data_IF_866654140021
#
_entry.id   IF_866654140021
#
_cell.length_a   1.000
_cell.length_b   1.000
_cell.length_c   1.000
_cell.angle_alpha   90.00
_cell.angle_beta   90.00
_cell.angle_gamma   90.00
#
_symmetry.space_group_name_H-M   'P 1'
#
loop_
_entity.id
_entity.type
_entity.pdbx_description
1 polymer ?
#
# COMPACT_ATOMS: atom_id res chain seq x y z
N UNK A 1 9.53 2.61 9.20
CA UNK A 1 8.10 3.05 9.49
C UNK A 1 7.18 2.48 8.72
N UNK A 2 6.87 1.43 7.73
CA UNK A 2 5.98 0.87 7.51
C UNK A 2 5.70 0.16 8.53
N UNK A 3 6.50 -0.84 9.03
CA UNK A 3 6.21 -1.49 10.60
C UNK A 3 5.58 -0.78 11.13
N UNK A 4 5.81 0.29 12.05
CA UNK A 4 5.38 1.34 12.92
C UNK A 4 4.58 1.77 12.92
N UNK A 5 3.72 2.35 11.35
CA UNK A 5 2.81 2.61 10.93
C UNK A 5 1.78 1.06 10.64
N UNK A 6 1.76 0.48 10.60
CA UNK A 6 0.69 -0.85 10.61
C UNK A 6 0.80 -1.14 12.15
N UNK A 7 1.57 -1.44 12.96
CA UNK A 7 1.49 -1.25 14.40
C UNK A 7 0.52 -0.41 14.72
N UNK A 8 0.85 0.61 14.70
CA UNK A 8 0.00 1.83 14.44
C UNK A 8 -1.53 2.04 14.68
N UNK A 9 -1.68 1.42 13.19
CA UNK A 9 -3.02 0.93 12.69
C UNK A 9 -3.85 -0.19 13.14
N UNK A 10 -3.00 -1.19 13.75
CA UNK A 10 -3.07 -2.54 14.34
C UNK A 10 -3.95 -3.60 12.67
N UNK A 11 -2.62 -2.96 11.78
CA UNK A 11 -3.11 -3.99 10.18
C UNK A 11 -1.85 -4.61 9.78
N UNK A 12 -1.90 -5.29 8.99
CA UNK A 12 -0.80 -5.80 8.34
C UNK A 12 -0.04 -5.47 7.16
N UNK A 13 1.18 -5.79 7.04
CA UNK A 13 2.35 -4.93 6.54
C UNK A 13 1.79 -4.63 4.90
N UNK A 14 1.16 -6.03 4.52
CA UNK A 14 0.50 -6.42 3.40
C UNK A 14 -0.73 -5.31 3.01
N UNK A 15 -1.88 -5.16 3.48
CA UNK A 15 -3.11 -4.50 4.01
C UNK A 15 -2.46 -2.93 3.65
N UNK A 16 -1.51 -2.54 4.79
CA UNK A 16 -1.21 -1.24 4.25
C UNK A 16 -0.55 -0.99 3.09
N UNK A 17 -0.07 -1.33 2.32
CA UNK A 17 0.69 -1.40 1.21
C UNK A 17 -0.41 -1.37 0.17
N UNK A 18 -1.36 -1.78 0.04
CA UNK A 18 -2.84 -1.99 -0.95
C UNK A 18 -3.53 -0.88 -0.50
N UNK A 19 -3.22 -0.65 0.84
CA UNK A 19 -4.44 0.48 1.09
C UNK A 19 -3.58 1.75 1.12
N UNK A 20 -2.06 2.16 0.59
CA UNK A 20 -1.53 3.07 0.14
C UNK A 20 -1.05 3.63 -1.47
N UNK A 21 -1.24 2.03 -2.19
CA UNK A 21 -1.59 2.37 -3.49
C UNK A 21 -2.57 2.96 -3.78
N UNK A 22 -4.13 2.66 -3.26
CA UNK A 22 -5.69 2.77 -3.16
C UNK A 22 -5.94 3.91 -2.66
N UNK A 23 -4.76 4.67 -1.99
CA UNK A 23 -5.19 6.21 -1.89
C UNK A 23 -4.95 7.12 -2.65
N UNK A 24 -4.04 6.60 -4.03
CA UNK A 24 -3.43 7.55 -5.17
C UNK A 24 -4.26 7.85 -6.32
N UNK A 25 -4.15 9.40 -6.75
CA UNK A 25 -4.95 9.71 -7.57
C UNK A 25 -5.04 8.88 -8.87
N UNK A 26 -5.89 8.61 -9.51
CA UNK A 26 -5.86 8.08 -10.64
C UNK A 26 -5.52 6.31 -10.72
N UNK A 27 -5.54 5.89 -9.40
CA UNK A 27 -5.76 4.40 -8.82
C UNK A 27 -6.99 3.61 -8.89
N UNK A 28 -8.00 3.36 -9.25
CA UNK A 28 -8.80 2.82 -9.54
C UNK A 28 -9.11 1.32 -8.80
N UNK A 29 -8.67 0.63 -8.79
CA UNK A 29 -8.15 -0.71 -8.55
C UNK A 29 -6.46 -1.31 -8.68
N UNK A 30 -5.66 -1.90 -7.43
CA UNK A 30 -4.80 -2.69 -8.22
C UNK A 30 -4.81 -4.03 -7.92
N UNK A 31 -4.52 -4.75 -9.00
CA UNK A 31 -3.88 -5.73 -9.90
C UNK A 31 -2.92 -6.68 -8.58
N UNK A 32 -4.03 -7.36 -8.18
CA UNK A 32 -3.41 -8.43 -7.19
C UNK A 32 -3.18 -10.22 -7.20
N UNK A 33 -2.10 -10.96 -7.23
CA UNK A 33 -2.02 -11.92 -7.53
C UNK A 33 -2.26 -12.65 -6.15
N UNK A 34 -3.12 -13.66 -5.49
CA UNK A 34 -3.16 -14.44 -4.76
C UNK A 34 -3.17 -15.90 -5.34
N UNK A 35 -2.45 -16.48 -4.51
CA UNK A 35 -2.18 -17.98 -4.23
C UNK A 35 -2.74 -18.79 -3.35
N UNK A 36 -3.31 -18.15 -2.16
CA UNK A 36 -3.89 -18.83 -1.45
C UNK A 36 -4.81 -17.44 -0.93
N UNK A 37 -6.30 -18.19 -0.27
CA UNK A 37 -7.30 -17.93 0.16
C UNK A 37 -7.25 -16.19 1.10
N UNK A 38 -6.42 -16.59 2.33
CA UNK A 38 -6.16 -15.33 3.14
C UNK A 38 -5.85 -14.51 2.78
N UNK A 39 -4.86 -14.31 1.36
CA UNK A 39 -4.00 -13.05 0.60
C UNK A 39 -5.38 -12.16 -0.24
N UNK A 40 -6.31 -12.57 -0.45
CA UNK A 40 -7.59 -12.32 -1.02
C UNK A 40 -8.12 -11.32 0.17
N UNK A 41 -8.45 -12.25 0.99
CA UNK A 41 -9.17 -11.56 2.34
C UNK A 41 -8.42 -10.77 2.64
N UNK A 42 -6.84 -10.95 2.97
CA UNK A 42 -6.20 -9.51 3.89
C UNK A 42 -6.52 -8.20 2.46
N UNK A 43 -6.28 -8.48 1.02
CA UNK A 43 -6.53 -7.79 0.05
C UNK A 43 -7.92 -7.02 -0.17
N UNK A 44 -8.94 -7.30 0.18
CA UNK A 44 -10.24 -6.77 0.78
C UNK A 44 -10.36 -6.27 1.89
N UNK A 45 -9.55 -6.63 2.94
CA UNK A 45 -9.55 -5.63 4.39
C UNK A 45 -8.85 -4.47 3.90
N UNK A 46 -7.77 -4.01 2.98
CA UNK A 46 -6.96 -3.29 2.78
C UNK A 46 -7.77 -1.68 2.20
N UNK A 47 -9.00 -2.49 1.87
CA UNK A 47 -10.09 -1.44 1.61
C UNK A 47 -10.47 -0.32 2.43
N UNK A 48 -10.75 -1.22 3.36
CA UNK A 48 -11.21 -0.35 4.59
C UNK A 48 -10.38 0.97 5.42
N UNK A 49 -8.55 0.62 4.75
CA UNK A 49 -7.87 1.11 5.67
C UNK A 49 -8.51 2.54 5.46
N UNK A 50 -8.32 3.66 6.12
CA UNK A 50 -8.11 4.91 6.08
C UNK A 50 -6.70 5.34 6.29
N UNK A 51 -5.93 5.83 5.23
CA UNK A 51 -4.93 6.57 6.01
C UNK A 51 -4.73 8.20 6.12
N UNK A 52 -4.41 8.84 6.50
CA UNK A 52 -4.35 10.09 7.24
C UNK A 52 -2.85 10.65 5.89
N UNK A 53 -3.19 11.72 5.80
CA UNK A 53 -1.89 12.80 4.56
C UNK A 53 -0.51 12.46 5.74
N UNK A 54 -0.78 12.84 6.67
CA UNK A 54 0.61 12.03 7.80
C UNK A 54 1.49 11.07 7.12
N UNK A 55 0.46 9.74 7.28
CA UNK A 55 0.60 8.41 6.96
C UNK A 55 1.36 8.32 6.19
N UNK A 56 0.58 8.51 4.95
CA UNK A 56 1.05 9.02 3.30
C UNK A 56 1.97 9.46 3.10
N UNK A 57 2.23 10.77 3.36
CA UNK A 57 4.16 11.58 3.74
C UNK A 57 4.75 10.80 4.31
N UNK A 58 4.78 10.09 5.42
CA UNK A 58 5.88 9.16 6.23
C UNK A 58 5.72 7.75 5.30
N UNK A 59 5.24 7.76 4.85
CA UNK A 59 5.22 6.24 3.68
C UNK A 59 6.09 6.65 2.37
N UNK A 60 5.87 7.32 2.13
CA UNK A 60 6.84 7.91 0.96
C UNK A 60 8.17 8.76 0.84
N UNK A 61 8.30 9.55 2.24
CA UNK A 61 9.96 10.46 3.03
C UNK A 61 10.92 9.68 1.95
N UNK A 62 10.83 8.10 1.47
CA UNK A 62 12.00 7.44 1.73
C UNK A 62 11.91 6.19 0.18
N UNK A 63 10.96 7.15 -0.49
CA UNK A 63 11.32 6.63 -2.07
C UNK A 63 11.71 7.27 -3.17
N UNK A 64 13.16 6.59 -3.45
CA UNK A 64 13.97 7.61 -4.53
C UNK A 64 13.06 6.44 -5.69
N UNK A 65 12.59 7.68 -6.68
CA UNK A 65 12.31 7.13 -7.92
C UNK A 65 14.03 6.47 -8.63
N UNK A 66 13.56 5.24 -9.53
CA UNK A 66 14.44 4.64 -10.08
C UNK A 66 15.00 4.96 -11.28
N UNK A 67 15.97 5.51 -11.73
CA UNK A 67 16.11 6.16 -13.27
C UNK A 67 14.91 4.47 -14.33
N UNK A 68 14.75 5.01 -15.03
CA UNK A 68 13.91 4.31 -16.39
C UNK A 68 15.31 3.79 -16.74
N UNK A 69 15.55 2.38 -16.94
CA UNK A 69 16.48 1.62 -17.58
C UNK A 69 15.28 0.98 -18.55
N UNK A 70 15.58 0.83 -20.10
CA UNK A 70 14.85 0.85 -21.18
C UNK A 70 14.51 1.65 -22.11
N UNK A 71 14.00 1.03 -23.52
CA UNK A 71 13.71 1.76 -24.36
C UNK A 71 12.38 3.09 -24.22
N UNK A 72 12.76 4.41 -24.55
CA UNK A 72 11.32 5.04 -24.68
C UNK A 72 11.04 4.79 -26.06
#
# INVERSE_FOLDING_TARGET
>A
RLKTIAEKLHVKRAQLALAWILSKPGVCAPIIGASKMYQLEEAVAATAIKLSDDDIKALEELYQPHRIVGNL
#
